data_IF_376055535779
#
_entry.id   IF_376055535779
#
_cell.length_a   1.000
_cell.length_b   1.000
_cell.length_c   1.000
_cell.angle_alpha   90.00
_cell.angle_beta   90.00
_cell.angle_gamma   90.00
#
_symmetry.space_group_name_H-M   'P 1'
#
loop_
_entity.id
_entity.type
_entity.pdbx_description
1 polymer ?
#
# COMPACT_ATOMS: atom_id res chain seq x y z
N UNK A 1 6.78 5.04 -6.15
CA UNK A 1 6.48 3.88 -7.34
C UNK A 1 5.43 4.47 -7.76
N UNK A 2 5.06 4.34 -8.76
CA UNK A 2 3.94 4.56 -9.98
C UNK A 2 2.45 3.72 -9.42
N UNK A 3 1.37 4.13 -10.02
CA UNK A 3 0.27 3.19 -9.55
C UNK A 3 0.41 1.94 -9.83
N UNK A 4 0.66 1.45 -11.19
CA UNK A 4 0.75 0.11 -11.54
C UNK A 4 1.78 -1.12 -10.49
N UNK A 5 2.69 -0.29 -10.00
CA UNK A 5 3.77 -1.24 -9.14
C UNK A 5 2.63 -1.29 -7.83
N UNK A 6 1.92 -0.03 -7.65
CA UNK A 6 1.33 -0.31 -6.07
C UNK A 6 0.01 -0.97 -6.40
N UNK A 7 -0.67 -0.85 -7.05
CA UNK A 7 -1.90 -1.72 -7.66
C UNK A 7 -1.49 -3.64 -7.52
N UNK A 8 -0.05 -3.84 -7.98
CA UNK A 8 0.08 -4.94 -8.27
C UNK A 8 0.47 -5.42 -6.57
N UNK A 9 1.33 -4.96 -5.81
CA UNK A 9 1.86 -5.53 -4.74
C UNK A 9 0.67 -5.33 -3.63
N UNK A 10 -0.53 -3.98 -3.40
CA UNK A 10 -1.45 -4.24 -3.04
C UNK A 10 -2.72 -5.34 -2.91
N UNK A 11 -2.95 -5.72 -4.40
CA UNK A 11 -3.61 -6.65 -4.71
C UNK A 11 -3.41 -7.88 -4.60
N UNK A 12 -1.91 -8.15 -5.01
CA UNK A 12 -1.23 -9.68 -4.76
C UNK A 12 -0.69 -10.25 -3.11
N UNK A 13 -0.32 -9.14 -2.69
CA UNK A 13 0.30 -9.10 -1.43
C UNK A 13 1.52 -9.87 -1.77
N UNK A 14 1.71 -9.87 -2.77
CA UNK A 14 3.48 -10.64 -2.82
C UNK A 14 4.56 -9.90 -2.00
N UNK A 15 5.61 -10.65 -1.61
CA UNK A 15 6.77 -10.20 -0.98
C UNK A 15 7.59 -9.29 -1.99
N UNK A 16 8.55 -7.91 -1.27
CA UNK A 16 8.64 -6.98 -1.59
C UNK A 16 10.29 -6.87 -1.07
N UNK A 17 11.44 -7.54 -2.16
CA UNK A 17 12.84 -7.10 -1.24
C UNK A 17 13.19 -5.82 -1.24
N UNK A 18 14.01 -5.87 -0.69
CA UNK A 18 15.04 -4.07 -0.29
C UNK A 18 15.23 -3.56 -1.83
N UNK A 19 15.91 -4.12 -2.43
CA UNK A 19 16.55 -4.17 -3.70
C UNK A 19 15.08 -3.08 -4.83
N UNK A 20 14.49 -4.22 -4.73
CA UNK A 20 13.17 -3.65 -5.72
C UNK A 20 12.32 -2.69 -4.97
N UNK A 21 12.24 -2.40 -3.83
CA UNK A 21 11.46 -1.25 -3.20
C UNK A 21 12.56 -0.52 -3.61
N UNK A 22 13.62 0.39 -3.48
CA UNK A 22 14.82 1.03 -3.88
C UNK A 22 14.61 1.51 -5.19
N UNK A 23 14.39 0.17 -6.25
CA UNK A 23 14.40 0.76 -8.03
C UNK A 23 12.94 1.28 -8.21
N UNK A 24 11.92 0.91 -7.41
CA UNK A 24 10.59 1.60 -7.62
C UNK A 24 10.64 2.87 -6.75
N UNK A 25 11.37 3.46 -6.18
CA UNK A 25 11.71 4.22 -5.13
C UNK A 25 10.43 4.63 -4.52
N UNK A 26 10.02 3.37 -3.50
CA UNK A 26 9.70 2.98 -2.16
C UNK A 26 10.48 3.21 -0.86
N UNK A 27 11.89 2.81 -1.08
CA UNK A 27 12.88 3.31 -0.08
C UNK A 27 14.01 4.00 -0.78
N UNK A 28 15.08 5.25 -0.43
CA UNK A 28 15.98 5.93 -0.43
C UNK A 28 17.03 5.28 -1.23
N UNK A 29 17.15 3.85 -0.52
CA UNK A 29 18.84 3.40 -0.01
C UNK A 29 18.44 2.30 -0.14
N UNK A 30 18.75 0.76 -0.32
CA UNK A 30 19.15 -0.75 -0.30
C UNK A 30 20.64 -0.84 0.12
N UNK A 31 21.29 -1.48 0.92
CA UNK A 31 22.48 -1.60 1.58
C UNK A 31 22.42 -3.04 2.08
N UNK A 32 23.47 -3.85 1.76
CA UNK A 32 23.34 -4.86 2.35
C UNK A 32 22.90 -5.25 4.05
N UNK A 33 22.73 -6.23 4.74
CA UNK A 33 22.19 -6.10 6.18
C UNK A 33 22.54 -5.62 7.32
N UNK A 34 24.25 -6.39 6.87
CA UNK A 34 24.78 -5.84 8.00
C UNK A 34 25.16 -4.22 8.18
N UNK A 35 25.29 -3.53 6.76
CA UNK A 35 25.18 -2.30 6.85
C UNK A 35 23.99 -1.02 7.16
N UNK A 36 23.05 -1.75 7.06
CA UNK A 36 21.64 -1.07 7.43
C UNK A 36 21.77 0.41 8.41
N UNK A 37 22.48 -0.30 9.80
CA UNK A 37 22.76 0.42 11.50
C UNK A 37 23.56 1.56 10.66
N UNK A 38 24.82 1.05 9.79
CA UNK A 38 25.51 1.97 9.68
C UNK A 38 25.22 3.44 8.99
N UNK A 39 25.00 2.75 7.76
CA UNK A 39 24.29 3.91 6.80
C UNK A 39 23.39 4.65 7.15
N UNK A 40 22.37 4.11 7.95
CA UNK A 40 21.44 5.16 8.43
C UNK A 40 22.07 6.33 9.49
N UNK A 41 22.73 5.31 10.26
CA UNK A 41 23.28 6.59 11.45
C UNK A 41 24.23 7.67 11.08
N UNK A 42 25.27 7.18 10.09
CA UNK A 42 25.50 8.30 8.75
C UNK A 42 24.97 9.32 8.12
N UNK A 43 23.97 8.88 8.27
CA UNK A 43 23.18 10.15 7.35
C UNK A 43 22.48 10.72 8.55
N UNK A 44 21.81 10.03 9.36
CA UNK A 44 21.13 10.98 10.37
C UNK A 44 22.39 11.81 10.85
N UNK A 45 23.55 11.56 11.27
CA UNK A 45 24.69 12.50 11.60
C UNK A 45 25.35 13.78 10.68
N UNK A 46 25.20 13.52 9.59
CA UNK A 46 25.09 14.27 8.33
C UNK A 46 24.07 15.39 8.24
N UNK A 47 22.56 15.20 8.31
CA UNK A 47 21.82 15.86 8.19
C UNK A 47 21.61 16.74 10.02
N UNK A 48 22.20 15.94 11.18
CA UNK A 48 21.89 17.08 12.21
C UNK A 48 23.12 17.67 12.29
N UNK A 49 24.02 17.62 11.10
CA UNK A 49 25.05 18.72 11.27
C UNK A 49 25.17 19.88 10.61
N UNK A 50 23.85 19.37 9.62
CA UNK A 50 23.60 20.74 8.52
C UNK A 50 22.45 21.64 9.25
N UNK A 51 22.51 22.42 7.68
CA UNK A 51 21.88 23.83 8.14
C UNK A 51 20.36 23.73 8.44
N UNK A 52 20.00 23.27 9.68
CA UNK A 52 18.68 23.03 10.39
C UNK A 52 17.33 23.69 9.98
N UNK A 53 17.47 25.27 9.57
CA UNK A 53 16.54 25.95 9.00
C UNK A 53 16.14 25.58 8.01
N UNK A 54 17.28 25.41 6.79
CA UNK A 54 17.06 24.93 5.80
C UNK A 54 16.34 23.77 5.55
N UNK A 55 16.92 22.89 6.10
CA UNK A 55 16.58 21.16 6.14
C UNK A 55 15.08 21.43 6.39
N UNK A 56 14.75 22.18 7.89
CA UNK A 56 13.10 21.74 8.38
C UNK A 56 12.59 22.30 7.41
N UNK A 57 12.15 23.79 6.95
CA UNK A 57 11.86 24.21 5.52
C UNK A 57 12.08 23.36 3.87
N UNK A 58 12.94 22.76 3.67
CA UNK A 58 12.62 21.88 2.29
C UNK A 58 11.76 20.72 3.03
N UNK A 59 12.00 19.86 3.76
CA UNK A 59 11.36 19.07 4.52
C UNK A 59 9.62 19.39 4.17
N UNK A 60 9.22 20.45 5.20
CA UNK A 60 8.12 21.07 5.28
C UNK A 60 7.69 21.27 3.73
N UNK A 61 8.06 22.28 2.86
CA UNK A 61 7.49 22.40 1.93
C UNK A 61 7.60 21.33 0.86
N UNK A 62 8.37 20.48 1.24
CA UNK A 62 7.87 19.07 0.44
C UNK A 62 6.70 17.90 1.05
N UNK A 63 6.87 17.94 1.76
CA UNK A 63 5.93 17.57 2.71
C UNK A 63 4.06 18.01 2.01
N UNK A 64 4.04 18.86 1.51
CA UNK A 64 3.07 19.21 1.08
C UNK A 64 2.09 18.82 -0.02
N UNK A 65 3.32 17.91 -1.02
CA UNK A 65 3.26 16.98 -1.97
C UNK A 65 2.12 16.20 -1.18
N UNK A 66 2.57 15.23 0.05
CA UNK A 66 1.78 14.16 0.13
C UNK A 66 0.11 14.89 1.41
N UNK A 67 0.16 15.43 1.34
CA UNK A 67 -0.66 16.12 2.13
C UNK A 67 -1.61 16.14 0.90
N UNK A 68 -1.77 16.32 -0.43
CA UNK A 68 -2.21 16.43 -1.90
C UNK A 68 -3.15 14.88 -1.69
N UNK A 69 -2.26 13.75 -0.80
CA UNK A 69 -3.44 12.55 -1.46
C UNK A 69 -4.08 12.43 -0.16
N UNK A 70 -4.29 13.75 0.62
CA UNK A 70 -5.39 13.62 1.60
C UNK A 70 -6.56 12.40 1.48
N UNK A 71 -7.43 12.73 0.35
CA UNK A 71 -8.14 12.18 0.29
C UNK A 71 -8.67 10.66 -0.22
N UNK A 72 -7.91 9.90 -0.82
CA UNK A 72 -7.23 8.71 -1.19
C UNK A 72 -7.10 8.00 -0.32
N UNK A 73 -6.34 8.46 1.01
CA UNK A 73 -6.19 7.69 2.35
C UNK A 73 -7.82 7.86 3.07
N UNK A 74 -8.56 9.14 3.30
CA UNK A 74 -9.67 8.78 3.90
C UNK A 74 -10.57 7.94 3.04
N UNK A 75 -10.19 7.85 1.70
CA UNK A 75 -11.32 7.04 0.99
C UNK A 75 -11.05 5.15 1.55
N UNK A 76 -9.87 5.16 1.53
CA UNK A 76 -9.37 4.03 1.93
C UNK A 76 -9.75 3.54 3.29
N UNK A 77 -9.51 4.78 4.17
CA UNK A 77 -9.74 4.07 5.69
C UNK A 77 -11.38 4.07 5.56
N UNK A 78 -12.25 4.35 5.00
CA UNK A 78 -14.06 4.14 4.70
C UNK A 78 -13.79 3.01 4.68
N UNK A 79 -13.40 2.61 3.22
CA UNK A 79 -13.39 1.39 2.68
C UNK A 79 -13.10 -0.01 2.92
N UNK A 80 -11.73 0.50 3.98
CA UNK A 80 -11.77 -0.54 5.12
C UNK A 80 -12.26 -0.83 6.30
N UNK A 81 -13.28 -0.16 6.67
CA UNK A 81 -14.33 -0.08 8.03
C UNK A 81 -15.26 -1.07 7.62
N UNK A 82 -15.63 -0.48 6.34
CA UNK A 82 -16.78 -1.31 5.51
C UNK A 82 -15.92 -2.86 5.28
N UNK A 83 -15.15 -3.02 5.25
CA UNK A 83 -14.26 -4.53 4.89
C UNK A 83 -14.47 -5.31 5.83
N UNK A 84 -13.57 -4.78 7.45
CA UNK A 84 -13.83 -5.21 8.24
C UNK A 84 -14.69 -6.05 8.89
N UNK A 85 -16.53 -5.30 8.83
CA UNK A 85 -17.54 -5.82 9.05
C UNK A 85 -17.62 -7.02 8.57
N UNK A 86 -17.09 -7.09 7.23
CA UNK A 86 -17.82 -8.18 6.26
C UNK A 86 -17.18 -10.00 6.97
N UNK A 87 -18.14 -10.52 6.25
CA UNK A 87 -17.71 -12.44 6.51
C UNK A 87 -16.44 -12.60 6.16
N UNK A 88 -15.47 -11.83 5.26
CA UNK A 88 -14.52 -12.69 4.63
C UNK A 88 -13.66 -12.05 5.72
N UNK A 89 -13.44 -11.01 6.21
CA UNK A 89 -12.63 -11.01 7.53
C UNK A 89 -12.35 -12.17 8.44
N UNK A 90 -13.64 -12.56 9.03
CA UNK A 90 -13.73 -13.61 10.23
C UNK A 90 -13.30 -15.10 9.46
N UNK A 91 -13.35 -15.20 8.52
CA UNK A 91 -12.61 -16.32 7.18
C UNK A 91 -11.91 -16.23 7.41
N UNK A 92 -10.84 -15.00 6.51
CA UNK A 92 -9.65 -14.97 6.93
C UNK A 92 -8.89 -15.06 8.22
N UNK A 93 -9.06 -14.64 8.90
CA UNK A 93 -8.71 -14.40 10.61
C UNK A 93 -9.03 -16.16 11.27
N UNK A 94 -10.00 -17.17 10.51
CA UNK A 94 -10.21 -18.28 10.98
C UNK A 94 -9.23 -19.29 10.15
N UNK A 95 -9.03 -19.03 8.90
CA UNK A 95 -8.14 -20.06 8.46
C UNK A 95 -6.72 -19.70 8.40
N UNK A 96 -6.01 -18.57 9.18
CA UNK A 96 -4.71 -18.20 9.07
C UNK A 96 -4.62 -19.01 10.74
N UNK A 97 -5.39 -18.41 11.65
CA UNK A 97 -5.29 -19.42 12.80
C UNK A 97 -5.17 -21.19 12.65
N UNK A 98 -6.10 -21.54 11.70
CA UNK A 98 -6.34 -23.60 10.97
C UNK A 98 -5.04 -23.33 10.49
N UNK A 99 -4.06 -22.70 9.51
CA UNK A 99 -3.32 -22.80 8.97
C UNK A 99 -3.60 -23.60 7.54
N UNK A 100 -4.93 -23.13 6.95
CA UNK A 100 -5.74 -23.89 5.85
C UNK A 100 -6.03 -22.68 4.57
N UNK A 101 -6.02 -22.91 3.29
CA UNK A 101 -6.87 -22.10 2.70
C UNK A 101 -7.74 -21.36 3.33
N UNK A 102 -8.03 -19.89 2.75
CA UNK A 102 -8.94 -19.12 3.15
C UNK A 102 -10.62 -19.49 1.71
N UNK A 103 -11.77 -19.47 1.61
CA UNK A 103 -12.43 -19.90 1.56
C UNK A 103 -13.49 -18.51 0.88
N UNK A 104 -13.00 -17.71 0.83
CA UNK A 104 -14.06 -16.32 0.29
C UNK A 104 -15.20 -16.67 -0.14
N UNK A 105 -16.59 -15.82 0.21
CA UNK A 105 -17.89 -16.73 -0.82
C UNK A 105 -18.04 -14.99 -1.72
N UNK A 106 -18.51 -15.10 -3.13
CA UNK A 106 -18.38 -14.05 -3.90
C UNK A 106 -20.14 -12.97 -2.71
N UNK A 107 -19.37 -12.03 -2.22
CA UNK A 107 -20.40 -11.53 -2.04
C UNK A 107 -21.86 -10.95 -3.09
N UNK A 108 -23.05 -10.85 -3.10
CA UNK A 108 -23.67 -10.72 -3.52
C UNK A 108 -24.24 -9.27 -4.70
N UNK A 109 -22.86 -9.32 -5.48
CA UNK A 109 -22.95 -8.03 -7.11
C UNK A 109 -23.11 -8.65 -8.14
N UNK A 110 -23.49 -9.79 -8.07
CA UNK A 110 -24.23 -10.74 -9.25
C UNK A 110 -25.14 -10.34 -10.30
N UNK A 111 -25.96 -9.58 -9.33
CA UNK A 111 -27.27 -9.43 -9.73
C UNK A 111 -27.23 -8.17 -10.71
N UNK A 112 -26.23 -7.14 -10.86
CA UNK A 112 -26.16 -6.10 -11.36
C UNK A 112 -25.91 -5.97 -13.17
N UNK A 113 -25.37 -7.16 -13.30
CA UNK A 113 -24.38 -7.40 -14.75
C UNK A 113 -25.46 -8.12 -15.83
N UNK A 114 -26.00 -9.28 -14.86
CA UNK A 114 -26.90 -10.10 -15.94
C UNK A 114 -27.76 -9.59 -17.12
N UNK A 115 -28.60 -8.74 -16.60
CA UNK A 115 -29.41 -7.85 -17.17
C UNK A 115 -29.14 -6.75 -18.27
N UNK A 116 -27.94 -6.68 -18.18
CA UNK A 116 -27.15 -5.81 -19.16
C UNK A 116 -26.68 -6.35 -20.73
N UNK A 117 -26.13 -7.47 -20.32
CA UNK A 117 -25.62 -8.53 -21.58
C UNK A 117 -26.51 -9.21 -22.52
N UNK A 118 -27.77 -9.55 -21.53
CA UNK A 118 -28.60 -9.79 -22.39
C UNK A 118 -29.20 -8.86 -23.68
N UNK A 119 -29.58 -7.69 -23.35
CA UNK A 119 -29.80 -6.60 -24.54
C UNK A 119 -29.12 -6.37 -25.56
N UNK A 120 -27.99 -6.69 -25.47
CA UNK A 120 -26.55 -6.67 -26.66
C UNK A 120 -26.49 -7.54 -27.32
N UNK A 121 -26.93 -9.06 -27.01
CA UNK A 121 -26.80 -10.12 -27.92
C UNK A 121 -28.12 -9.92 -28.73
N UNK A 122 -29.24 -9.36 -28.74
CA UNK A 122 -30.14 -9.64 -29.78
C UNK A 122 -30.92 -8.46 -30.77
N UNK A 123 -29.53 -7.96 -30.95
CA UNK A 123 -29.73 -7.12 -32.27
C UNK A 123 -28.98 -7.32 -33.17
#
# INVERSE_FOLDING_TARGET
MGMAKAKYYLLTCEPLSGAEAERIGLVSTCVDDDDVLATATRLAENLAQGAQHALRWTKHSLNQWYRMFGPAFETSLGLEFLSFSGPDVREGLAAHREKRPARFSAGSGAEHDSARLSARVGR
#
